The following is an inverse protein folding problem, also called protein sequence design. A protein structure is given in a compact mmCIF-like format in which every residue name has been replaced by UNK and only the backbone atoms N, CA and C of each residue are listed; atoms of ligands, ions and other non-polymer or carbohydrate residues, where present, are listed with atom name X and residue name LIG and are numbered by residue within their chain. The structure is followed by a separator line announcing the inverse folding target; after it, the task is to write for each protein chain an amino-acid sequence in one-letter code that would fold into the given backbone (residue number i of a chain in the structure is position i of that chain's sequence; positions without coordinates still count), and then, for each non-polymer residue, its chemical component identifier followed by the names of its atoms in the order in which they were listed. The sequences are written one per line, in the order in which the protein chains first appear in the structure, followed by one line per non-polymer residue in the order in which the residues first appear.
data_IF_367112027940
#
_entry.id   IF_367112027940
#
_cell.length_a   1.000
_cell.length_b   1.000
_cell.length_c   1.000
_cell.angle_alpha   90.00
_cell.angle_beta   90.00
_cell.angle_gamma   90.00
#
_symmetry.space_group_name_H-M   'P 1'
#
loop_
_entity.id
_entity.type
_entity.pdbx_description
1 polymer ?
#
# COMPACT_ATOMS: atom_id res chain seq x y z
N UNK A 1 10.64 22.45 -27.45
CA UNK A 1 9.51 21.57 -27.43
C UNK A 1 9.14 20.74 -28.22
N UNK A 2 9.85 19.50 -27.83
CA UNK A 2 10.22 18.25 -28.37
C UNK A 2 8.39 17.61 -28.91
N UNK A 3 8.11 17.70 -29.60
CA UNK A 3 6.26 16.87 -29.91
C UNK A 3 6.98 16.13 -30.20
N UNK A 4 6.39 14.66 -29.04
CA UNK A 4 6.93 13.14 -28.82
C UNK A 4 5.53 12.82 -29.98
N UNK A 5 5.58 12.18 -30.84
CA UNK A 5 4.50 11.39 -31.71
C UNK A 5 4.08 10.16 -31.15
N UNK A 6 3.17 9.79 -30.87
CA UNK A 6 2.77 8.56 -30.54
C UNK A 6 2.41 7.76 -31.33
N UNK A 7 2.66 6.50 -31.92
CA UNK A 7 1.63 5.49 -32.48
C UNK A 7 1.27 4.96 -31.93
N UNK A 8 -0.45 4.59 -32.86
CA UNK A 8 -1.08 4.12 -32.05
C UNK A 8 -1.67 2.36 -32.62
N UNK A 9 -1.95 1.78 -31.87
CA UNK A 9 -2.65 0.47 -32.37
C UNK A 9 -3.96 1.10 -32.91
N UNK A 10 -4.30 0.51 -34.57
CA UNK A 10 -5.90 1.01 -35.21
C UNK A 10 -6.89 0.25 -34.58
N UNK A 11 -6.61 -0.78 -33.78
CA UNK A 11 -7.67 -1.67 -33.32
C UNK A 11 -8.11 -1.34 -31.77
N UNK A 12 -6.98 -1.23 -31.12
CA UNK A 12 -7.11 -0.94 -29.52
C UNK A 12 -7.22 0.48 -28.84
N UNK A 13 -6.97 1.38 -30.50
CA UNK A 13 -5.83 2.67 -29.69
C UNK A 13 -4.97 2.91 -28.99
N UNK A 14 -4.24 2.08 -28.33
CA UNK A 14 -3.40 2.25 -27.36
C UNK A 14 -1.83 2.24 -27.99
N UNK A 15 -1.02 2.90 -27.10
CA UNK A 15 0.43 3.25 -27.50
C UNK A 15 0.95 1.62 -27.97
N UNK A 16 1.24 2.13 -29.51
CA UNK A 16 1.74 1.19 -30.32
C UNK A 16 3.11 0.56 -29.54
N UNK A 17 4.24 1.71 -29.03
CA UNK A 17 5.52 0.78 -28.07
C UNK A 17 5.14 0.12 -27.17
N UNK A 18 4.05 0.69 -26.44
CA UNK A 18 3.74 -0.57 -25.28
C UNK A 18 3.19 -2.14 -25.75
N UNK A 19 2.44 -1.46 -26.65
CA UNK A 19 1.19 -2.89 -27.28
C UNK A 19 2.40 -3.90 -28.43
N UNK A 20 3.38 -3.66 -28.65
CA UNK A 20 4.25 -4.06 -29.87
C UNK A 20 4.60 -5.36 -29.46
N UNK A 21 4.16 -6.71 -30.37
CA UNK A 21 4.06 -8.15 -30.73
C UNK A 21 3.23 -8.54 -29.40
N UNK A 22 2.23 -7.75 -29.11
CA UNK A 22 1.07 -8.09 -28.14
C UNK A 22 0.17 -7.99 -28.82
N UNK A 23 -0.91 -9.14 -28.49
CA UNK A 23 -2.59 -8.83 -28.78
C UNK A 23 -2.94 -7.81 -28.57
N UNK A 24 -4.38 -7.25 -28.92
CA UNK A 24 -4.86 -6.32 -28.38
C UNK A 24 -5.36 -6.40 -26.88
N UNK A 25 -6.01 -7.95 -26.49
CA UNK A 25 -6.92 -8.71 -25.63
C UNK A 25 -5.65 -9.15 -24.48
N UNK A 26 -4.17 -8.92 -24.62
CA UNK A 26 -3.31 -9.25 -23.92
C UNK A 26 -2.83 -7.99 -23.33
N UNK A 27 -2.97 -6.69 -23.71
CA UNK A 27 -2.23 -5.28 -23.19
C UNK A 27 -3.59 -4.92 -22.03
N UNK A 28 -2.87 -4.29 -20.89
CA UNK A 28 -4.21 -3.29 -19.92
C UNK A 28 -4.32 -2.25 -20.29
N UNK A 29 -5.30 -1.62 -20.57
CA UNK A 29 -5.87 -0.31 -21.27
C UNK A 29 -5.01 0.63 -20.25
N UNK A 30 -4.76 1.68 -20.94
CA UNK A 30 -4.52 2.93 -20.12
C UNK A 30 -5.09 3.57 -18.98
N UNK A 31 -6.54 2.79 -19.00
CA UNK A 31 -7.30 3.41 -17.65
C UNK A 31 -7.00 2.53 -16.71
N UNK A 32 -7.07 1.58 -17.16
CA UNK A 32 -6.56 0.26 -16.29
C UNK A 32 -5.55 0.70 -15.46
N UNK A 33 -4.32 0.89 -16.19
CA UNK A 33 -3.10 0.84 -15.66
C UNK A 33 -3.28 1.99 -14.78
N UNK A 34 -3.59 3.07 -14.83
CA UNK A 34 -3.91 4.34 -14.14
C UNK A 34 -4.62 4.06 -13.19
N UNK A 35 -5.71 3.22 -12.77
CA UNK A 35 -6.71 2.53 -11.94
C UNK A 35 -5.92 1.94 -11.01
N UNK A 36 -5.03 0.92 -11.51
CA UNK A 36 -4.11 0.15 -10.40
C UNK A 36 -2.97 0.63 -10.16
N UNK A 37 -2.40 1.78 -10.64
CA UNK A 37 -1.64 3.12 -9.77
C UNK A 37 -2.15 3.88 -9.08
N UNK A 38 -3.08 4.53 -9.20
CA UNK A 38 -3.28 5.45 -8.16
C UNK A 38 -4.30 4.65 -6.57
N UNK A 39 -4.42 3.20 -6.91
CA UNK A 39 -4.85 2.28 -5.69
C UNK A 39 -4.06 1.62 -4.98
N UNK A 40 -2.42 1.28 -5.92
CA UNK A 40 -1.59 0.89 -5.40
C UNK A 40 -0.98 2.19 -4.38
N UNK A 41 -0.78 3.46 -5.21
CA UNK A 41 -0.26 4.90 -4.51
C UNK A 41 -1.38 4.58 -2.88
N UNK A 42 -2.43 4.70 -3.09
CA UNK A 42 -3.97 4.95 -2.31
C UNK A 42 -2.70 4.19 -0.85
N UNK A 43 -2.99 2.79 -1.27
CA UNK A 43 -2.69 1.98 -0.44
C UNK A 43 -0.99 1.72 0.56
N UNK A 44 -0.17 2.46 -0.66
CA UNK A 44 0.94 3.23 0.16
C UNK A 44 0.95 4.13 0.92
N UNK A 45 -0.16 5.24 0.54
CA UNK A 45 0.02 6.47 1.80
C UNK A 45 -0.66 5.54 2.93
N UNK A 46 -2.13 4.50 2.92
CA UNK A 46 -2.06 4.12 3.95
C UNK A 46 -1.16 3.59 5.04
N UNK A 47 -0.37 3.64 4.87
CA UNK A 47 0.88 2.80 6.11
C UNK A 47 1.84 4.10 6.14
N UNK A 48 2.02 5.24 5.25
CA UNK A 48 2.95 6.32 5.64
C UNK A 48 2.28 6.99 6.31
N UNK A 49 2.74 8.40 7.15
CA UNK A 49 2.16 9.15 7.99
C UNK A 49 3.03 10.18 7.53
N UNK A 50 2.64 11.15 7.34
CA UNK A 50 3.51 12.83 7.08
C UNK A 50 3.28 13.62 8.43
N UNK A 51 4.20 14.15 8.82
CA UNK A 51 4.11 15.21 9.52
C UNK A 51 3.64 16.57 9.26
N UNK A 52 2.50 17.14 10.07
CA UNK A 52 1.56 18.34 9.92
C UNK A 52 2.23 19.37 9.76
N UNK A 53 3.99 19.24 10.18
CA UNK A 53 4.43 20.84 10.50
C UNK A 53 5.71 20.70 9.94
N UNK A 54 6.49 19.54 9.62
CA UNK A 54 7.67 19.55 8.49
C UNK A 54 7.48 18.60 6.97
N UNK A 55 6.08 17.95 7.30
CA UNK A 55 5.91 17.32 6.35
C UNK A 55 6.75 16.10 5.48
N UNK A 56 8.03 15.97 6.75
CA UNK A 56 8.70 14.35 6.72
C UNK A 56 7.60 13.58 6.86
N UNK A 57 7.99 12.26 5.75
CA UNK A 57 7.50 10.98 5.97
C UNK A 57 7.74 10.10 6.93
N UNK A 58 6.64 9.14 7.45
CA UNK A 58 7.41 8.24 8.34
C UNK A 58 6.58 7.21 8.66
N UNK A 59 6.56 5.78 9.42
CA UNK A 59 6.29 4.47 9.24
C UNK A 59 6.03 4.38 10.49
N UNK A 60 5.23 3.45 11.22
CA UNK A 60 5.23 3.13 12.67
C UNK A 60 5.89 1.75 12.17
N UNK A 61 7.38 1.68 13.39
CA UNK A 61 7.86 0.42 13.43
C UNK A 61 7.19 -0.19 14.66
N UNK A 62 7.63 0.30 15.66
CA UNK A 62 6.91 -0.23 17.59
C UNK A 62 6.45 1.16 18.30
N UNK A 63 5.55 0.67 19.24
CA UNK A 63 5.41 1.61 20.60
C UNK A 63 3.87 1.97 20.36
N UNK A 64 3.41 3.36 20.75
CA UNK A 64 2.29 4.14 21.33
C UNK A 64 1.41 4.54 19.85
N UNK A 65 0.21 4.95 19.99
CA UNK A 65 -0.30 5.80 18.80
C UNK A 65 0.40 7.29 18.86
N UNK A 66 0.68 7.43 19.75
CA UNK A 66 0.79 9.13 19.80
C UNK A 66 2.48 9.41 19.41
N UNK A 67 2.47 9.69 18.23
CA UNK A 67 3.66 9.99 17.62
C UNK A 67 4.10 10.89 17.29
N UNK A 68 5.56 10.86 17.60
CA UNK A 68 6.32 12.30 17.75
C UNK A 68 7.48 12.68 16.62
N UNK A 69 6.98 13.50 15.92
CA UNK A 69 8.12 13.84 14.89
C UNK A 69 9.34 14.15 15.36
N UNK A 70 10.68 13.77 14.40
CA UNK A 70 12.27 14.47 14.72
C UNK A 70 12.24 16.49 14.49
N UNK A 71 11.26 16.68 14.39
CA UNK A 71 10.75 18.33 14.42
C UNK A 71 10.31 19.00 15.53
N UNK A 72 9.91 17.84 16.31
CA UNK A 72 9.55 17.66 17.79
C UNK A 72 7.76 17.80 17.75
N UNK A 73 6.61 18.07 16.71
CA UNK A 73 5.45 17.90 16.57
C UNK A 73 4.92 16.28 16.86
N UNK A 74 4.01 16.62 17.26
CA UNK A 74 2.90 15.59 17.78
C UNK A 74 1.67 15.28 17.26
N UNK A 75 1.50 13.88 17.11
CA UNK A 75 0.59 13.50 15.90
C UNK A 75 0.23 12.11 16.13
N UNK A 76 -1.39 11.73 16.31
CA UNK A 76 -2.00 10.95 16.61
C UNK A 76 -1.64 9.55 15.10
N UNK A 77 -1.19 8.86 15.50
CA UNK A 77 -0.95 7.22 14.03
C UNK A 77 -2.43 7.45 13.43
N UNK A 78 -3.48 6.88 14.27
CA UNK A 78 -4.97 6.75 13.74
C UNK A 78 -5.80 7.98 12.85
N UNK A 79 -5.53 8.81 13.70
CA UNK A 79 -6.64 9.69 12.97
C UNK A 79 -6.07 10.96 12.49
N UNK A 80 -4.92 10.69 12.47
CA UNK A 80 -3.70 12.17 12.36
C UNK A 80 -3.93 13.45 12.02
N UNK A 81 -4.49 13.53 13.67
CA UNK A 81 -4.58 14.95 14.51
C UNK A 81 -3.36 15.39 14.99
N UNK A 82 -3.33 16.64 14.58
CA UNK A 82 -1.93 17.43 15.22
C UNK A 82 -1.99 17.73 16.79
N UNK A 83 -1.20 17.90 17.22
CA UNK A 83 -1.15 18.80 18.19
C UNK A 83 -1.50 18.17 19.54
N UNK A 84 -1.22 16.50 19.49
CA UNK A 84 -2.70 15.92 20.57
C UNK A 84 -1.22 14.99 21.63
N UNK A 85 -1.65 15.22 22.93
CA UNK A 85 -0.82 14.71 24.16
C UNK A 85 -1.97 13.17 24.24
N UNK A 86 -1.71 12.60 25.76
CA UNK A 86 -1.87 11.27 26.28
C UNK A 86 -3.56 11.67 26.81
N UNK A 87 -3.87 12.87 26.45
CA UNK A 87 -5.94 13.51 26.67
C UNK A 87 -6.15 12.91 25.58
N UNK A 88 -5.55 12.58 24.38
CA UNK A 88 -6.56 12.53 23.35
C UNK A 88 -6.56 10.95 23.25
N UNK A 89 -6.22 10.17 23.56
CA UNK A 89 -6.61 8.46 23.47
C UNK A 89 -7.40 8.22 24.93
N UNK A 90 -8.58 7.33 24.73
CA UNK A 90 -9.32 6.81 25.69
C UNK A 90 -8.31 6.13 26.83
N UNK A 91 -9.58 6.32 28.13
CA UNK A 91 -8.82 5.84 29.33
C UNK A 91 -9.76 4.81 29.79
N UNK A 92 -10.51 4.41 29.34
CA UNK A 92 -10.96 2.91 29.30
C UNK A 92 -10.69 2.01 29.51
N UNK A 93 -10.67 1.10 30.34
CA UNK A 93 -9.81 -0.26 30.86
C UNK A 93 -10.27 -0.98 29.38
N UNK A 94 -9.29 -1.72 28.62
CA UNK A 94 -9.56 -2.82 27.58
C UNK A 94 -9.24 -3.95 27.65
N UNK A 95 -10.06 -4.87 27.09
CA UNK A 95 -9.88 -6.41 27.19
C UNK A 95 -8.87 -6.37 26.16
N UNK A 96 -7.01 -7.05 26.46
CA UNK A 96 -6.19 -7.18 25.58
C UNK A 96 -6.66 -8.08 24.40
N UNK A 97 -7.70 -8.98 25.02
CA UNK A 97 -8.42 -9.96 23.53
C UNK A 97 -9.41 -9.59 22.89
N UNK A 98 -9.85 -8.51 23.31
CA UNK A 98 -11.56 -8.27 22.34
C UNK A 98 -11.00 -7.14 20.96
N UNK A 99 -9.43 -6.62 20.79
CA UNK A 99 -9.32 -6.03 19.61
C UNK A 99 -9.77 -5.00 19.43
N UNK A 100 -11.04 -4.72 20.23
CA UNK A 100 -12.21 -3.59 19.72
C UNK A 100 -11.83 -1.95 20.00
N UNK A 101 -12.60 -1.15 19.18
CA UNK A 101 -13.01 0.02 19.28
C UNK A 101 -13.38 0.39 20.81
N UNK A 102 -13.19 1.53 21.74
CA UNK A 102 -14.37 1.89 22.92
C UNK A 102 -15.54 1.89 22.53
N UNK A 103 -16.57 1.38 23.37
CA UNK A 103 -17.51 1.81 23.01
C UNK A 103 -18.32 3.01 23.79
N UNK A 104 -17.52 3.23 24.80
CA UNK A 104 -18.16 4.55 25.43
C UNK A 104 -17.55 5.46 25.19
N UNK A 105 -16.46 5.71 24.05
CA UNK A 105 -16.01 7.02 24.04
C UNK A 105 -15.61 7.06 21.83
N UNK A 106 -15.23 8.09 21.85
CA UNK A 106 -14.72 7.98 20.43
C UNK A 106 -13.65 8.09 20.25
N UNK A 107 -12.85 8.29 21.79
CA UNK A 107 -11.16 8.45 21.58
C UNK A 107 -10.39 7.61 21.31
N UNK A 108 -9.21 7.72 20.48
CA UNK A 108 -7.96 7.05 20.19
C UNK A 108 -7.58 5.61 20.74
N UNK A 109 -7.20 4.66 20.46
CA UNK A 109 -6.19 3.76 20.99
C UNK A 109 -5.24 4.26 21.46
N UNK A 110 -4.71 4.23 22.48
CA UNK A 110 -3.13 4.32 22.29
C UNK A 110 -2.59 3.14 22.27
N UNK A 111 -2.79 1.83 22.32
CA UNK A 111 -2.25 1.12 22.30
C UNK A 111 -3.08 -0.01 20.78
N UNK A 112 -2.26 -0.32 19.87
CA UNK A 112 -2.92 -1.43 19.03
C UNK A 112 -1.82 -2.23 18.73
N UNK A 113 -2.31 -3.06 17.97
CA UNK A 113 -1.50 -3.85 17.08
C UNK A 113 -0.84 -2.41 15.96
N UNK A 114 0.39 -2.16 15.69
CA UNK A 114 0.48 -1.68 14.65
C UNK A 114 0.13 -2.24 12.96
N UNK A 115 0.37 -3.03 12.87
CA UNK A 115 0.35 -4.25 12.06
C UNK A 115 -1.16 -4.38 11.88
N UNK A 116 -2.09 -4.01 12.69
CA UNK A 116 -3.72 -5.00 12.25
C UNK A 116 -4.32 -3.04 11.94
N UNK A 117 -3.83 -2.12 12.56
CA UNK A 117 -4.30 -0.79 11.31
C UNK A 117 -4.25 -0.59 10.20
N UNK A 118 -2.80 -1.12 9.77
CA UNK A 118 -2.26 -0.76 8.35
C UNK A 118 -2.74 -1.64 7.70
N UNK A 119 -2.95 -3.01 8.02
CA UNK A 119 -3.66 -3.77 7.34
C UNK A 119 -5.24 -3.43 6.63
N UNK A 120 -5.51 -2.99 7.97
CA UNK A 120 -7.38 -2.93 8.38
C UNK A 120 -7.72 -1.87 6.94
N UNK A 121 -7.03 -0.57 7.11
CA UNK A 121 -6.81 0.40 5.79
C UNK A 121 -6.14 -0.21 4.29
N UNK A 122 -5.47 -0.78 4.90
CA UNK A 122 -5.15 -1.18 3.19
C UNK A 122 -6.16 -2.60 2.36
N UNK A 123 -7.01 -3.32 3.60
CA UNK A 123 -7.71 -4.08 3.33
C UNK A 123 -9.17 -3.18 2.54
N UNK A 124 -9.53 -2.22 3.02
CA UNK A 124 -10.59 -1.07 2.56
C UNK A 124 -10.43 -1.04 1.61
N UNK A 125 -8.77 -0.34 1.46
CA UNK A 125 -8.77 0.16 -0.21
C UNK A 125 -8.59 -0.62 -0.94
N UNK A 126 -8.18 -2.09 -0.56
CA UNK A 126 -8.30 -3.40 -1.93
C UNK A 126 -9.66 -3.79 -1.98
N UNK A 127 -10.18 -3.75 -1.01
CA UNK A 127 -12.26 -3.79 -1.62
C UNK A 127 -12.63 -2.26 -2.92
N UNK A 128 -12.31 -1.29 -2.17
CA UNK A 128 -13.03 0.04 -2.98
C UNK A 128 -12.14 -0.22 -4.51
N UNK A 129 -10.87 -0.63 -4.70
CA UNK A 129 -10.37 -0.82 -5.93
C UNK A 129 -10.75 -2.16 -6.16
N UNK A 130 -11.01 -3.05 -6.06
CA UNK A 130 -12.15 -4.39 -6.38
C UNK A 130 -13.17 -4.12 -7.03
N UNK A 131 -14.05 -3.25 -6.01
CA UNK A 131 -15.57 -2.81 -6.68
C UNK A 131 -15.13 -1.80 -7.59
N UNK A 132 -14.65 -0.37 -7.79
CA UNK A 132 -14.39 0.15 -9.03
C UNK A 132 -13.83 -0.20 -10.08
N UNK A 133 -12.97 -1.13 -10.17
CA UNK A 133 -12.50 -2.03 -10.89
C UNK A 133 -14.01 -2.95 -11.95
N UNK A 134 -14.86 -3.49 -10.71
CA UNK A 134 -15.72 -4.15 -11.09
C UNK A 134 -17.10 -3.28 -11.99
N UNK A 135 -17.17 -2.15 -11.40
CA UNK A 135 -17.96 -1.16 -12.03
C UNK A 135 -17.86 -0.30 -13.73
N UNK A 136 -16.58 -0.60 -13.82
CA UNK A 136 -15.55 0.32 -15.03
C UNK A 136 -15.90 -1.04 -15.90
N UNK A 137 -16.08 -2.18 -15.66
CA UNK A 137 -16.34 -3.41 -16.62
C UNK A 137 -14.91 -4.08 -17.05
N UNK A 138 -13.92 -4.35 -15.86
CA UNK A 138 -12.60 -4.48 -16.18
C UNK A 138 -12.81 -6.02 -15.62
N UNK A 139 -11.99 -7.07 -16.30
CA UNK A 139 -11.64 -8.72 -15.66
C UNK A 139 -11.44 -8.63 -14.15
N UNK A 140 -11.85 -9.27 -13.21
CA UNK A 140 -11.84 -9.29 -11.76
C UNK A 140 -10.36 -9.74 -11.35
N UNK A 141 -9.63 -10.84 -12.16
CA UNK A 141 -9.16 -12.14 -12.26
C UNK A 141 -7.81 -11.30 -11.71
N UNK A 142 -7.43 -10.36 -12.19
CA UNK A 142 -6.18 -9.36 -11.80
C UNK A 142 -6.29 -8.91 -10.76
N UNK A 143 -5.01 -9.13 -9.36
CA UNK A 143 -4.93 -8.42 -8.08
C UNK A 143 -4.66 -6.59 -8.74
N UNK A 144 -5.16 -5.77 -7.42
CA UNK A 144 -3.99 -4.47 -7.24
C UNK A 144 -3.79 -4.78 -6.10
N UNK A 145 -2.76 -4.39 -5.81
CA UNK A 145 -1.80 -4.70 -5.07
C UNK A 145 -1.12 -6.02 -4.63
N UNK A 146 -0.47 -6.03 -3.62
CA UNK A 146 0.84 -7.68 -3.22
C UNK A 146 -0.51 -8.48 -2.36
N UNK A 147 -0.48 -9.95 -3.33
CA UNK A 147 -1.01 -10.86 -2.86
C UNK A 147 -0.90 -10.88 -0.92
N UNK A 148 -2.17 -11.38 -0.22
CA UNK A 148 -2.00 -11.43 1.14
C UNK A 148 -1.02 -12.59 1.62
N UNK A 149 -0.84 -13.65 0.93
CA UNK A 149 0.14 -14.21 1.14
C UNK A 149 1.64 -13.80 0.72
N UNK A 150 2.49 -13.37 0.67
CA UNK A 150 3.54 -13.29 0.16
C UNK A 150 4.51 -14.80 -0.60
N UNK A 151 4.56 -14.44 -1.63
CA UNK A 151 4.91 -15.88 -2.65
C UNK A 151 6.04 -16.84 -2.26
N UNK A 152 5.79 -18.01 -1.96
CA UNK A 152 6.35 -19.12 -1.27
C UNK A 152 7.67 -19.48 -1.74
N UNK A 153 8.53 -18.75 -1.30
CA UNK A 153 10.07 -18.86 -2.13
C UNK A 153 10.42 -19.96 -2.28
N UNK A 154 10.40 -20.23 -3.61
CA UNK A 154 10.86 -21.48 -4.79
C UNK A 154 12.18 -21.62 -3.93
N UNK A 155 13.06 -22.75 -3.56
CA UNK A 155 14.04 -22.99 -3.43
C UNK A 155 14.84 -23.01 -3.94
N UNK A 156 16.14 -22.05 -3.80
CA UNK A 156 17.02 -21.70 -5.07
C UNK A 156 17.95 -23.26 -5.32
N UNK A 157 17.41 -23.39 -6.37
CA UNK A 157 18.35 -24.86 -6.84
C UNK A 157 19.87 -24.14 -7.13
N UNK A 158 20.35 -25.04 -6.62
CA UNK A 158 22.27 -24.54 -6.50
C UNK A 158 22.43 -25.60 -7.61
N UNK A 159 23.11 -24.71 -8.29
CA UNK A 159 23.86 -25.80 -9.48
C UNK A 159 24.81 -26.73 -9.00
N UNK A 160 25.22 -28.27 -9.48
CA UNK A 160 26.55 -28.65 -8.83
C UNK A 160 27.62 -28.25 -8.96
N UNK A 161 28.80 -27.54 -8.06
CA UNK A 161 29.77 -26.75 -8.70
C UNK A 161 30.86 -27.75 -9.33
N UNK A 162 31.77 -27.22 -10.05
CA UNK A 162 33.17 -27.65 -10.61
C UNK A 162 33.94 -27.14 -9.87
N UNK A 163 34.83 -28.36 -9.61
CA UNK A 163 36.10 -28.15 -8.98
C UNK A 163 37.03 -27.27 -9.40
N UNK A 164 37.00 -26.64 -8.35
CA UNK A 164 38.12 -25.43 -8.54
C UNK A 164 39.68 -25.88 -8.70
N UNK A 165 39.96 -26.03 -9.97
CA UNK A 165 41.59 -26.11 -10.62
C UNK A 165 42.32 -25.45 -9.66
N UNK A 166 42.74 -25.19 -8.37
CA UNK A 166 44.28 -24.67 -8.24
C UNK A 166 45.35 -24.44 -9.17
N UNK A 167 45.96 -23.22 -9.39
CA UNK A 167 46.74 -22.57 -10.39
C UNK A 167 48.03 -22.43 -9.19
N UNK A 168 48.91 -23.69 -9.94
CA UNK A 168 50.55 -23.44 -8.97
C UNK A 168 51.38 -22.40 -9.18
#
# INVERSE_FOLDING_TARGET
MLIQLVETCRYCKEDWTEHFGKRCDEIEKKDEVKLRLQFEEKMTEAKIRTCHKCKAKFTKSDGCNKMTCRCGAKMCYICRKPNIDYDHFCRHFRDPNKGKHCTECTACSLWSNPEQDDERAVAEIRKEAEEVRKTMGYDNEKLIGAPDEPPSKKPRIVPPGHPHAQVV
#
